data_IF_531607122765
#
_entry.id   IF_531607122765
#
_cell.length_a   1.000
_cell.length_b   1.000
_cell.length_c   1.000
_cell.angle_alpha   90.00
_cell.angle_beta   90.00
_cell.angle_gamma   90.00
#
_symmetry.space_group_name_H-M   'P 1'
#
loop_
_entity.id
_entity.type
_entity.pdbx_description
1 polymer ?
#
# COMPACT_ATOMS: atom_id res chain seq x y z
N UNK A 1 5.70 -15.23 -15.27
CA UNK A 1 5.87 -13.21 -15.07
C UNK A 1 4.61 -12.97 -15.43
N UNK A 2 3.83 -13.51 -16.40
CA UNK A 2 2.52 -12.88 -17.13
C UNK A 2 1.10 -12.82 -16.24
N UNK A 3 1.19 -13.24 -15.11
CA UNK A 3 0.22 -13.08 -14.16
C UNK A 3 0.47 -12.16 -12.87
N UNK A 4 1.65 -12.09 -12.51
CA UNK A 4 2.15 -11.52 -11.56
C UNK A 4 2.13 -10.16 -11.75
N UNK A 5 2.32 -9.61 -12.57
CA UNK A 5 2.84 -7.97 -13.17
C UNK A 5 1.32 -7.23 -13.36
N UNK A 6 0.39 -7.90 -13.49
CA UNK A 6 -0.69 -6.94 -13.89
C UNK A 6 -1.63 -6.76 -12.48
N UNK A 7 -1.05 -7.65 -11.65
CA UNK A 7 -2.11 -8.22 -10.19
C UNK A 7 -0.87 -6.84 -9.13
N UNK A 8 0.26 -6.76 -9.46
CA UNK A 8 1.03 -6.43 -8.96
C UNK A 8 0.60 -4.62 -8.77
N UNK A 9 0.94 -4.48 -10.12
CA UNK A 9 0.35 -3.05 -10.43
C UNK A 9 -1.26 -2.82 -10.08
N UNK A 10 -2.17 -3.86 -10.25
CA UNK A 10 -3.31 -2.95 -9.76
C UNK A 10 -2.89 -3.10 -8.20
N UNK A 11 -2.59 -3.71 -7.59
CA UNK A 11 -2.13 -3.49 -5.91
C UNK A 11 -1.57 -2.41 -5.42
N UNK A 12 -0.59 -2.32 -6.31
CA UNK A 12 0.32 -0.83 -6.35
C UNK A 12 -0.72 0.58 -6.33
N UNK A 13 -1.47 0.48 -7.06
CA UNK A 13 -2.45 1.38 -7.68
C UNK A 13 -3.48 2.13 -6.78
N UNK A 14 -3.98 0.58 -5.76
CA UNK A 14 -4.93 0.50 -4.78
C UNK A 14 -4.30 1.31 -4.09
N UNK A 15 -3.08 0.57 -3.17
CA UNK A 15 -2.31 1.38 -2.19
C UNK A 15 -2.14 3.04 -2.55
N UNK A 16 -1.61 3.32 -3.28
CA UNK A 16 -1.57 4.30 -3.53
C UNK A 16 -2.89 5.79 -3.80
N UNK A 17 -3.74 5.31 -4.02
CA UNK A 17 -5.33 5.46 -4.06
C UNK A 17 -5.42 5.74 -2.39
N UNK A 18 -5.27 4.72 -1.45
CA UNK A 18 -5.82 4.42 -0.17
C UNK A 18 -4.62 5.94 0.84
N UNK A 19 -3.46 5.96 -0.06
CA UNK A 19 -2.37 6.72 0.72
C UNK A 19 -2.80 8.34 0.35
N UNK A 20 -3.51 8.35 -0.60
CA UNK A 20 -3.47 9.79 -0.88
C UNK A 20 -4.78 9.98 -0.11
N UNK A 21 -6.50 9.19 -0.11
CA UNK A 21 -7.21 9.59 0.39
C UNK A 21 -6.86 9.67 2.30
N UNK A 22 -6.18 9.14 2.63
CA UNK A 22 -5.61 9.23 3.79
C UNK A 22 -4.81 10.39 4.11
N UNK A 23 -4.11 10.81 3.14
CA UNK A 23 -3.35 12.07 3.15
C UNK A 23 -3.61 13.41 3.38
N UNK A 24 -5.49 13.24 2.44
CA UNK A 24 -6.44 14.27 2.39
C UNK A 24 -7.18 13.86 3.88
N UNK A 25 -7.42 13.17 4.47
CA UNK A 25 -8.12 13.60 5.53
C UNK A 25 -7.59 13.59 6.66
N UNK A 26 -6.03 13.35 6.78
CA UNK A 26 -4.79 13.32 8.37
C UNK A 26 -5.08 14.62 8.55
N UNK A 27 -5.44 16.10 7.75
CA UNK A 27 -5.50 17.14 8.52
C UNK A 27 -6.65 17.68 9.37
N UNK A 28 -7.72 16.77 9.14
CA UNK A 28 -8.86 16.41 9.75
C UNK A 28 -9.26 15.50 11.06
N UNK A 29 -7.93 15.14 11.49
CA UNK A 29 -7.67 14.13 12.37
C UNK A 29 -7.05 15.19 13.25
N UNK A 30 -7.93 14.54 14.72
CA UNK A 30 -7.54 15.41 16.00
C UNK A 30 -6.08 14.30 16.49
N UNK A 31 -5.22 15.01 17.24
CA UNK A 31 -3.72 14.02 17.33
C UNK A 31 -5.11 14.02 18.79
N UNK A 32 -4.47 12.64 19.61
CA UNK A 32 -4.36 11.29 20.51
C UNK A 32 -5.90 10.78 20.56
N UNK A 33 -6.83 11.13 19.73
CA UNK A 33 -7.88 10.41 18.96
C UNK A 33 -7.66 9.11 18.06
N UNK A 34 -9.02 8.15 19.00
CA UNK A 34 -8.49 6.89 18.43
C UNK A 34 -8.19 6.22 16.49
N UNK A 35 -9.10 7.49 15.87
CA UNK A 35 -9.46 7.69 14.36
C UNK A 35 -7.41 8.34 14.38
N UNK A 36 -6.78 8.93 14.82
CA UNK A 36 -5.66 9.40 14.58
C UNK A 36 -4.68 7.98 14.55
N UNK A 37 -4.91 7.19 15.15
CA UNK A 37 -3.78 6.10 15.58
C UNK A 37 -4.51 5.22 14.18
N UNK A 38 -5.56 5.08 14.23
CA UNK A 38 -6.19 4.20 13.22
C UNK A 38 -5.51 4.42 11.94
N UNK A 39 -5.73 5.77 11.70
CA UNK A 39 -4.90 6.50 10.40
C UNK A 39 -3.48 6.47 10.66
N UNK A 40 -2.49 6.33 11.08
CA UNK A 40 -1.36 6.38 11.38
C UNK A 40 -0.76 4.85 11.37
N UNK A 41 -1.87 3.83 11.62
CA UNK A 41 -1.04 2.46 11.35
C UNK A 41 -1.56 1.95 9.84
N UNK A 42 -2.69 2.45 9.44
CA UNK A 42 -3.58 2.29 8.30
C UNK A 42 -2.11 2.74 7.02
N UNK A 43 -1.57 3.98 7.56
CA UNK A 43 -0.32 4.46 6.59
C UNK A 43 0.86 3.68 6.56
N UNK A 44 1.02 3.50 8.00
CA UNK A 44 2.08 2.37 8.12
C UNK A 44 2.02 0.98 7.15
N UNK A 45 0.59 0.46 6.99
CA UNK A 45 0.49 -0.54 6.43
C UNK A 45 0.38 -0.91 5.18
N UNK A 46 0.05 0.51 4.80
CA UNK A 46 0.07 1.40 3.28
C UNK A 46 1.41 1.30 2.52
N UNK A 47 2.34 2.08 3.52
CA UNK A 47 3.82 2.02 2.99
C UNK A 47 4.81 0.96 3.12
N UNK A 48 4.00 -0.17 4.05
CA UNK A 48 4.95 -1.33 3.94
C UNK A 48 4.18 -2.26 2.90
N UNK A 49 3.06 -2.25 2.24
CA UNK A 49 2.41 -2.56 1.37
C UNK A 49 3.28 -2.67 -0.08
N UNK A 50 3.02 -1.02 -0.01
CA UNK A 50 3.65 -0.47 -0.95
C UNK A 50 5.30 -0.60 -1.34
N UNK A 51 6.17 -1.02 -0.44
CA UNK A 51 7.42 -1.11 -0.13
C UNK A 51 7.73 -2.61 -0.90
N UNK A 52 7.23 -3.50 -0.44
CA UNK A 52 6.52 -5.04 -1.00
C UNK A 52 6.78 -5.24 -2.43
N UNK A 53 5.29 -4.69 -2.72
CA UNK A 53 5.33 -4.21 -4.17
C UNK A 53 6.14 -3.48 -5.24
N UNK A 54 6.82 -2.75 -4.17
CA UNK A 54 7.93 -1.95 -5.20
C UNK A 54 9.38 -2.99 -5.70
N UNK A 55 9.41 -3.20 -4.56
CA UNK A 55 10.79 -4.60 -4.48
C UNK A 55 10.10 -5.67 -5.33
N UNK A 56 9.39 -6.17 -4.86
CA UNK A 56 9.00 -7.25 -5.81
C UNK A 56 8.66 -7.05 -7.84
N UNK A 57 7.91 -5.77 -8.08
CA UNK A 57 8.20 -5.23 -9.04
C UNK A 57 9.77 -4.87 -9.57
N UNK A 58 10.64 -4.28 -8.86
CA UNK A 58 11.90 -4.05 -9.15
C UNK A 58 12.81 -5.25 -9.77
N UNK A 59 12.88 -6.10 -8.43
CA UNK A 59 13.47 -7.67 -8.85
C UNK A 59 12.89 -8.82 -9.21
N UNK A 60 11.91 -8.48 -10.05
CA UNK A 60 11.19 -8.97 -11.35
C UNK A 60 10.91 -10.69 -10.52
N UNK A 61 10.66 -10.25 -9.10
CA UNK A 61 10.43 -11.68 -8.34
C UNK A 61 8.95 -11.73 -9.00
N UNK A 62 9.05 -13.39 -8.92
CA UNK A 62 7.78 -14.30 -9.56
C UNK A 62 7.12 -15.08 -8.53
N UNK A 63 6.08 -14.33 -7.97
CA UNK A 63 5.62 -14.62 -6.57
C UNK A 63 4.35 -16.25 -6.99
N UNK A 64 3.86 -16.08 -7.93
CA UNK A 64 2.91 -17.07 -8.88
C UNK A 64 3.38 -17.98 -9.54
N UNK A 65 4.72 -18.60 -9.97
CA UNK A 65 5.06 -19.36 -10.48
C UNK A 65 5.77 -20.57 -9.43
N UNK A 66 5.27 -20.76 -8.55
CA UNK A 66 5.98 -21.55 -7.70
C UNK A 66 4.80 -22.24 -6.64
N UNK A 67 3.40 -22.08 -7.46
CA UNK A 67 2.16 -22.91 -7.39
C UNK A 67 1.07 -23.70 -8.13
#
# INVERSE_FOLDING_TARGET
>A
MDRTRPVLKFVFGINVLFLVLLGFSYPYLEPGTGSYVVATMTAALCLLMLAIVAILTYFQIDVFDHF
#
